data_IF_646095074062
#
_entry.id   IF_646095074062
#
_cell.length_a   1.000
_cell.length_b   1.000
_cell.length_c   1.000
_cell.angle_alpha   90.00
_cell.angle_beta   90.00
_cell.angle_gamma   90.00
#
_symmetry.space_group_name_H-M   'P 1'
#
loop_
_entity.id
_entity.type
_entity.pdbx_description
1 polymer ?
#
# COMPACT_ATOMS: atom_id res chain seq x y z
N UNK A 1 -9.64 -0.52 -11.73
CA UNK A 1 -8.91 -1.77 -11.69
C UNK A 1 -7.66 -2.13 -12.07
N UNK A 2 -6.69 -2.64 -11.67
CA UNK A 2 -4.98 -2.82 -12.20
C UNK A 2 -4.93 -4.15 -12.58
N UNK A 3 -4.54 -4.46 -14.26
CA UNK A 3 -4.37 -5.59 -14.44
C UNK A 3 -3.26 -5.24 -14.95
N UNK A 4 -2.03 -6.71 -14.13
CA UNK A 4 0.02 -6.35 -14.39
C UNK A 4 -0.64 -8.14 -15.36
N UNK A 5 -0.09 -7.69 -16.45
CA UNK A 5 0.53 -9.25 -17.59
C UNK A 5 1.83 -9.44 -17.58
N UNK A 6 2.23 -10.98 -17.30
CA UNK A 6 3.91 -11.04 -17.06
C UNK A 6 4.96 -9.84 -17.31
N UNK A 7 4.61 -8.79 -16.27
CA UNK A 7 5.54 -7.84 -15.93
C UNK A 7 6.89 -8.80 -16.06
N UNK A 8 7.85 -7.95 -16.31
CA UNK A 8 9.52 -8.28 -16.33
C UNK A 8 10.13 -7.35 -16.36
N UNK A 9 10.89 -6.79 -15.37
CA UNK A 9 12.06 -5.55 -15.23
C UNK A 9 13.03 -5.57 -15.10
N UNK A 10 14.12 -4.91 -15.26
CA UNK A 10 15.23 -4.98 -15.16
C UNK A 10 15.80 -3.59 -15.35
N UNK A 11 16.46 -3.32 -14.13
CA UNK A 11 17.17 -1.43 -14.03
C UNK A 11 18.28 -1.55 -15.06
N UNK A 12 18.63 -0.42 -15.52
CA UNK A 12 19.35 -0.06 -16.34
C UNK A 12 20.61 -0.43 -15.49
N UNK A 13 21.57 -1.32 -16.52
CA UNK A 13 23.06 -1.52 -15.37
C UNK A 13 22.65 -2.58 -14.52
N UNK A 14 21.88 -3.40 -14.13
CA UNK A 14 21.55 -4.30 -13.24
C UNK A 14 21.73 -5.64 -14.20
N UNK A 15 22.44 -6.58 -13.68
CA UNK A 15 22.75 -8.01 -14.09
C UNK A 15 20.84 -8.69 -14.04
N UNK A 16 20.31 -8.84 -13.03
CA UNK A 16 19.02 -9.51 -12.83
C UNK A 16 17.80 -8.79 -12.73
N UNK A 17 17.13 -9.39 -13.37
CA UNK A 17 15.40 -8.67 -13.48
C UNK A 17 14.70 -8.63 -12.11
N UNK A 18 14.24 -7.36 -11.44
CA UNK A 18 13.49 -6.95 -10.30
C UNK A 18 12.38 -7.38 -10.13
N UNK A 19 11.67 -7.74 -10.96
CA UNK A 19 10.74 -8.36 -11.80
C UNK A 19 10.69 -9.52 -12.46
N UNK A 20 10.04 -10.77 -12.28
CA UNK A 20 9.80 -11.79 -13.28
C UNK A 20 8.83 -12.44 -13.52
N UNK A 21 7.88 -12.13 -14.75
CA UNK A 21 7.01 -12.82 -15.06
C UNK A 21 5.62 -12.50 -14.37
N UNK A 22 5.43 -11.53 -13.90
CA UNK A 22 4.31 -10.57 -12.55
C UNK A 22 3.45 -10.82 -13.28
N UNK A 23 2.05 -11.34 -13.19
CA UNK A 23 0.86 -10.98 -13.32
C UNK A 23 -0.41 -10.96 -11.82
N UNK A 24 -0.68 -10.13 -12.03
CA UNK A 24 -1.76 -9.81 -11.16
C UNK A 24 -3.05 -8.98 -11.24
N UNK A 25 -4.10 -9.11 -10.89
CA UNK A 25 -5.10 -8.37 -11.21
C UNK A 25 -5.96 -8.22 -9.80
N UNK A 26 -6.02 -6.32 -9.72
CA UNK A 26 -6.40 -6.03 -8.65
C UNK A 26 -7.63 -5.35 -8.48
N UNK A 27 -8.72 -6.01 -8.68
CA UNK A 27 -10.32 -4.87 -8.59
C UNK A 27 -10.30 -3.85 -8.04
N UNK A 28 -11.33 -2.83 -8.56
CA UNK A 28 -11.72 -1.83 -8.19
C UNK A 28 -11.98 -1.69 -6.83
N UNK A 29 -11.71 -1.15 -5.83
CA UNK A 29 -12.40 -0.64 -4.16
C UNK A 29 -11.55 -1.61 -3.58
N UNK A 30 -10.96 -3.08 -3.97
CA UNK A 30 -10.04 -3.99 -3.46
C UNK A 30 -9.06 -2.78 -2.22
N UNK A 31 -9.00 -3.57 -1.32
CA UNK A 31 -7.34 -3.41 -0.54
C UNK A 31 -6.74 -4.33 -0.89
N UNK A 32 -5.81 -4.04 -1.33
CA UNK A 32 -4.23 -5.59 -1.55
C UNK A 32 -3.45 -4.74 -0.66
N UNK A 33 -2.81 -5.93 0.40
CA UNK A 33 -1.38 -5.84 1.16
C UNK A 33 -0.47 -6.45 0.08
N UNK A 34 0.50 -6.28 -0.28
CA UNK A 34 2.05 -6.97 -0.92
C UNK A 34 2.87 -6.87 -0.02
N UNK A 35 2.96 -8.15 -0.02
CA UNK A 35 4.16 -8.77 1.34
C UNK A 35 5.70 -9.13 0.73
N UNK A 36 6.66 -9.09 1.46
CA UNK A 36 7.67 -10.29 0.79
C UNK A 36 9.03 -9.76 1.86
N UNK A 37 10.54 -10.42 1.27
CA UNK A 37 11.43 -10.32 1.56
C UNK A 37 11.89 -9.01 1.31
N UNK A 38 13.09 -8.29 1.63
CA UNK A 38 13.64 -7.06 1.66
C UNK A 38 14.12 -7.63 -0.11
N UNK A 39 14.04 -6.77 -1.47
CA UNK A 39 14.75 -7.51 -2.14
C UNK A 39 13.85 -8.36 -3.05
N UNK A 40 12.69 -8.35 -2.34
CA UNK A 40 11.52 -9.18 -3.78
C UNK A 40 10.96 -8.49 -4.46
N UNK A 41 10.89 -7.25 -4.83
CA UNK A 41 10.46 -6.63 -6.26
C UNK A 41 9.11 -5.86 -5.98
N UNK A 42 9.26 -5.57 -4.64
CA UNK A 42 7.78 -4.85 -3.82
C UNK A 42 7.53 -3.57 -4.29
N UNK A 43 8.46 -2.82 -4.14
CA UNK A 43 8.44 -1.21 -4.70
C UNK A 43 8.54 -1.13 -6.24
N UNK A 44 9.50 -2.07 -6.71
CA UNK A 44 9.28 -2.07 -7.87
C UNK A 44 7.93 -2.66 -9.22
N UNK A 45 7.27 -2.88 -8.24
CA UNK A 45 5.99 -3.15 -8.86
C UNK A 45 4.93 -2.39 -7.95
N UNK A 46 5.37 -1.45 -6.99
CA UNK A 46 4.47 -0.47 -7.05
C UNK A 46 4.61 0.93 -7.75
N UNK A 47 5.51 1.04 -7.91
CA UNK A 47 6.41 1.95 -8.92
C UNK A 47 6.30 2.04 -10.39
N UNK A 48 5.89 0.48 -10.46
CA UNK A 48 5.51 -0.36 -12.21
C UNK A 48 3.66 0.33 -11.98
N UNK A 49 2.92 0.43 -10.95
CA UNK A 49 1.73 0.86 -11.02
C UNK A 49 1.22 2.39 -11.19
N UNK A 50 2.36 2.72 -10.23
CA UNK A 50 2.26 4.52 -10.69
C UNK A 50 2.65 4.93 -11.61
N UNK A 51 2.98 4.09 -12.51
CA UNK A 51 3.69 4.79 -13.82
C UNK A 51 4.92 5.36 -14.33
N UNK A 52 5.70 5.17 -12.55
CA UNK A 52 7.00 5.40 -12.49
C UNK A 52 7.82 5.14 -13.37
N UNK A 53 7.69 3.33 -13.62
CA UNK A 53 8.70 2.62 -14.29
C UNK A 53 7.60 2.62 -15.46
N UNK A 54 7.84 2.72 -16.71
CA UNK A 54 9.33 3.12 -17.39
C UNK A 54 9.65 4.16 -17.43
N UNK A 55 8.77 5.37 -16.72
CA UNK A 55 8.76 7.13 -17.50
C UNK A 55 10.01 7.77 -17.10
N UNK A 56 10.26 8.17 -15.76
CA UNK A 56 11.20 8.31 -15.26
C UNK A 56 12.50 7.43 -14.35
N UNK A 57 12.04 6.23 -14.16
CA UNK A 57 13.04 5.14 -14.19
C UNK A 57 12.90 4.01 -15.15
N UNK A 58 14.04 4.05 -16.01
CA UNK A 58 14.57 3.66 -16.97
C UNK A 58 15.21 2.17 -16.49
N UNK A 59 14.96 1.10 -17.69
CA UNK A 59 15.04 -0.45 -17.50
C UNK A 59 14.43 -1.22 -18.59
N UNK A 60 14.81 -2.63 -18.74
CA UNK A 60 14.21 -3.20 -19.51
C UNK A 60 12.94 -3.65 -19.17
N UNK A 61 11.77 -3.00 -19.84
CA UNK A 61 10.40 -3.74 -19.37
C UNK A 61 9.85 -4.22 -20.62
N UNK A 62 9.14 -5.40 -20.47
CA UNK A 62 8.52 -6.45 -21.06
C UNK A 62 6.88 -7.10 -20.23
N UNK A 63 5.81 -7.41 -21.14
CA UNK A 63 4.26 -7.39 -20.36
C UNK A 63 3.86 -6.44 -20.61
N UNK A 64 3.08 -5.67 -19.45
CA UNK A 64 1.93 -4.77 -19.64
C UNK A 64 1.72 -4.78 -18.25
N UNK A 65 1.08 -3.23 -18.12
CA UNK A 65 0.70 -2.66 -16.75
C UNK A 65 -0.64 -1.96 -17.08
N UNK A 66 -2.00 -2.14 -16.94
CA UNK A 66 -3.06 -1.29 -17.20
C UNK A 66 -3.65 -0.86 -16.20
N UNK A 67 -3.85 0.50 -15.81
CA UNK A 67 -4.84 1.08 -14.69
C UNK A 67 -5.59 1.52 -15.27
N UNK A 68 -6.74 1.60 -14.48
CA UNK A 68 -8.24 1.93 -15.46
C UNK A 68 -8.47 1.32 -16.84
N UNK A 69 -7.76 0.55 -17.92
CA UNK A 69 -7.23 0.60 -18.73
C UNK A 69 -6.54 1.51 -19.59
N UNK A 70 -5.60 2.00 -18.70
CA UNK A 70 -4.59 2.81 -19.43
C UNK A 70 -3.57 2.10 -19.74
N UNK A 71 -2.78 2.07 -20.16
CA UNK A 71 -1.44 0.96 -20.14
C UNK A 71 -0.68 2.01 -19.88
N UNK A 72 0.77 1.85 -18.60
CA UNK A 72 1.27 2.97 -17.73
C UNK A 72 2.94 3.05 -18.53
N UNK A 73 2.66 1.80 -19.17
CA UNK A 73 4.43 2.11 -20.92
C UNK A 73 3.85 2.97 -21.83
N UNK A 74 2.56 3.24 -22.41
CA UNK A 74 1.99 3.80 -23.25
C UNK A 74 1.41 5.36 -23.33
N UNK A 75 0.54 5.57 -21.78
CA UNK A 75 0.20 6.74 -21.48
C UNK A 75 1.41 7.57 -20.57
N UNK A 76 0.88 8.89 -20.83
CA UNK A 76 1.47 9.95 -20.43
C UNK A 76 1.65 9.96 -18.35
N UNK A 77 2.65 9.64 -18.00
CA UNK A 77 3.06 9.69 -16.00
C UNK A 77 1.83 10.87 -15.68
N UNK A 78 1.59 11.75 -16.32
CA UNK A 78 0.34 13.18 -15.95
C UNK A 78 -0.91 12.87 -16.25
N UNK A 79 -1.47 11.51 -16.72
CA UNK A 79 -2.49 11.37 -16.49
C UNK A 79 -2.91 9.97 -16.06
N UNK A 80 -1.31 9.21 -15.91
CA UNK A 80 -1.80 8.56 -15.02
C UNK A 80 -1.80 8.58 -13.64
N UNK A 81 -1.31 9.59 -12.92
CA UNK A 81 -0.89 10.11 -11.56
C UNK A 81 -2.34 11.23 -11.80
N UNK A 82 -3.27 11.41 -12.14
CA UNK A 82 -4.80 11.63 -11.86
C UNK A 82 -5.48 10.48 -11.45
N UNK A 83 -4.84 8.67 -12.06
CA UNK A 83 -5.82 8.04 -11.49
C UNK A 83 -4.93 7.49 -10.32
N UNK A 84 -3.85 7.13 -9.98
CA UNK A 84 -3.00 6.87 -8.79
C UNK A 84 -2.27 7.36 -8.68
N UNK A 85 -2.97 7.99 -7.02
CA UNK A 85 -1.83 8.86 -6.09
C UNK A 85 -0.75 8.03 -5.21
N UNK A 86 0.69 7.72 -5.54
CA UNK A 86 1.55 7.15 -5.23
C UNK A 86 2.54 7.59 -4.11
N UNK A 87 2.45 6.69 -2.87
CA UNK A 87 2.89 7.60 -1.74
C UNK A 87 4.39 6.64 -1.82
N UNK A 88 5.54 7.59 -2.10
CA UNK A 88 6.67 6.55 -1.65
C UNK A 88 7.38 6.15 -0.02
N UNK A 89 8.27 5.33 0.07
CA UNK A 89 8.73 4.82 1.20
C UNK A 89 9.61 6.28 2.27
N UNK A 90 10.09 6.97 1.42
CA UNK A 90 10.59 8.55 1.64
C UNK A 90 9.44 9.62 1.42
N UNK A 91 9.26 9.63 2.56
CA UNK A 91 8.03 10.67 2.36
C UNK A 91 8.58 12.35 2.12
N UNK A 92 9.52 12.41 2.93
CA UNK A 92 10.25 13.91 3.33
C UNK A 92 10.87 14.67 2.01
N UNK A 93 11.63 13.17 0.86
CA UNK A 93 11.55 13.86 -0.33
C UNK A 93 10.75 13.76 -1.23
N UNK A 94 9.48 13.52 -1.04
CA UNK A 94 7.85 13.54 -1.72
C UNK A 94 7.34 15.03 -1.25
N UNK A 95 7.83 15.49 -0.41
CA UNK A 95 7.04 16.90 0.25
C UNK A 95 7.96 17.98 -0.51
N UNK A 96 7.40 19.13 -1.42
CA UNK A 96 8.06 20.37 -1.92
C UNK A 96 8.14 21.53 -0.91
N UNK A 97 6.73 21.55 -0.04
CA UNK A 97 6.50 22.95 0.08
C UNK A 97 6.92 22.92 1.63
N UNK A 98 6.67 24.13 2.21
CA UNK A 98 7.59 24.53 3.42
C UNK A 98 6.15 24.40 4.75
N UNK A 99 4.72 24.66 4.29
CA UNK A 99 3.65 25.18 4.69
C UNK A 99 2.98 23.94 4.32
N UNK A 100 1.83 23.04 5.24
CA UNK A 100 0.86 21.82 4.95
C UNK A 100 -0.04 22.78 3.66
N UNK A 101 -0.66 23.82 4.08
CA UNK A 101 -1.79 24.56 3.10
C UNK A 101 -1.47 24.30 1.29
N UNK A 102 0.48 25.02 1.23
CA UNK A 102 1.05 25.31 0.31
C UNK A 102 1.79 23.50 -0.52
N UNK A 103 1.60 22.72 0.38
CA UNK A 103 2.09 21.78 -0.08
C UNK A 103 0.62 20.57 -1.02
N UNK A 104 -0.68 20.83 -0.02
CA UNK A 104 -1.89 20.41 -0.58
C UNK A 104 -1.90 21.61 -2.04
N UNK A 105 -1.98 22.53 -1.99
CA UNK A 105 -2.05 23.39 -3.18
C UNK A 105 -0.93 23.18 -4.70
N UNK A 106 -0.26 23.05 -4.03
CA UNK A 106 0.87 22.85 -5.03
C UNK A 106 0.38 21.47 -6.21
N UNK A 107 0.26 20.78 -5.59
CA UNK A 107 -1.00 19.29 -6.15
C UNK A 107 -1.71 19.77 -6.85
N UNK A 108 -2.85 20.65 -6.38
CA UNK A 108 -4.10 20.93 -7.11
C UNK A 108 -4.05 21.95 -8.40
N UNK A 109 -2.98 23.01 -8.19
CA UNK A 109 -2.49 24.23 -8.92
C UNK A 109 -1.51 23.31 -10.22
N UNK A 110 -0.89 21.90 -9.67
CA UNK A 110 -0.12 21.57 -11.12
C UNK A 110 -0.87 20.38 -11.73
N UNK A 111 -2.32 20.44 -10.91
CA UNK A 111 -3.20 19.18 -11.76
C UNK A 111 -4.16 20.23 -12.55
N UNK A 112 -4.50 21.28 -12.36
CA UNK A 112 -5.38 22.97 -13.56
C UNK A 112 -6.77 22.08 -12.38
N UNK A 113 -6.67 21.98 -11.41
CA UNK A 113 -8.10 22.12 -10.55
C UNK A 113 -8.64 23.11 -10.42
N UNK A 114 -10.03 23.14 -11.34
CA UNK A 114 -10.36 24.80 -10.79
C UNK A 114 -10.51 25.72 -9.66
N UNK A 115 -9.79 26.95 -9.65
CA UNK A 115 -9.54 28.22 -8.80
C UNK A 115 -11.24 27.49 -7.56
N UNK A 116 -12.19 27.71 -8.14
CA UNK A 116 -13.44 27.55 -7.07
C UNK A 116 -13.48 26.09 -6.50
N UNK A 117 -12.92 25.18 -6.90
CA UNK A 117 -12.69 23.87 -6.61
C UNK A 117 -11.98 23.82 -5.42
N UNK A 118 -10.52 24.32 -5.61
CA UNK A 118 -9.29 24.42 -4.45
C UNK A 118 -9.78 24.27 -2.96
N UNK A 119 -10.42 25.08 -2.28
CA UNK A 119 -10.52 25.25 -1.11
C UNK A 119 -11.88 23.95 -0.69
N UNK A 120 -12.35 23.74 -1.36
CA UNK A 120 -13.09 22.56 -1.04
C UNK A 120 -12.58 21.05 -0.89
N UNK A 121 -11.74 21.09 -1.87
CA UNK A 121 -10.84 20.24 -2.44
C UNK A 121 -10.19 19.49 -1.21
N UNK A 122 -9.40 20.63 -0.23
CA UNK A 122 -8.22 20.76 0.72
C UNK A 122 -9.07 20.45 1.83
N UNK A 123 -10.25 21.27 2.30
CA UNK A 123 -10.95 20.97 3.53
C UNK A 123 -11.20 19.48 3.52
N UNK A 124 -11.63 19.26 2.33
CA UNK A 124 -11.87 17.49 2.26
C UNK A 124 -10.85 16.54 2.62
N UNK A 125 -9.60 17.10 2.00
CA UNK A 125 -8.33 16.35 2.14
C UNK A 125 -7.92 16.43 3.64
N UNK A 126 -7.60 17.33 4.24
CA UNK A 126 -7.26 17.64 5.69
C UNK A 126 -8.49 17.32 6.61
N UNK A 127 -9.83 17.24 6.37
CA UNK A 127 -10.78 16.56 7.39
C UNK A 127 -10.67 15.19 6.93
N UNK A 128 -10.49 14.58 5.99
CA UNK A 128 -10.16 12.97 5.99
C UNK A 128 -9.23 12.36 6.72
N UNK A 129 -8.09 12.96 6.49
CA UNK A 129 -7.00 12.59 7.18
C UNK A 129 -6.27 12.75 8.42
N UNK A 130 -7.36 13.83 9.07
CA UNK A 130 -7.66 14.20 10.48
C UNK A 130 -6.69 15.38 10.88
N UNK A 131 -6.04 15.72 9.68
CA UNK A 131 -5.37 17.18 10.16
C UNK A 131 -5.13 18.85 9.58
N UNK A 132 -7.07 19.04 9.63
CA UNK A 132 -7.28 20.51 9.46
C UNK A 132 -6.60 21.32 10.65
N UNK A 133 -6.29 20.74 11.79
CA UNK A 133 -5.85 21.62 12.92
C UNK A 133 -4.16 22.04 12.27
N UNK A 134 -3.87 21.46 11.78
CA UNK A 134 -2.44 21.51 10.81
C UNK A 134 -2.32 22.33 9.28
N UNK A 135 -3.43 23.32 8.68
CA UNK A 135 -3.31 23.80 7.86
C UNK A 135 -2.23 24.76 7.59
N UNK A 136 -1.83 25.63 8.90
CA UNK A 136 -1.28 26.60 8.23
C UNK A 136 0.34 26.06 9.29
N UNK A 137 0.77 25.10 9.56
CA UNK A 137 1.61 24.61 10.40
C UNK A 137 2.77 24.32 9.39
N UNK A 138 3.97 25.15 9.86
CA UNK A 138 5.39 24.74 9.10
C UNK A 138 5.52 23.07 8.81
N UNK A 139 6.13 22.68 8.14
CA UNK A 139 5.99 20.42 7.67
C UNK A 139 7.10 20.34 8.47
N UNK A 140 8.15 20.78 8.67
CA UNK A 140 9.41 20.59 9.25
C UNK A 140 8.63 20.44 11.18
N UNK A 141 7.80 21.32 11.54
CA UNK A 141 7.64 21.04 12.73
C UNK A 141 6.68 19.78 13.42
N UNK A 142 6.17 19.33 12.12
CA UNK A 142 5.56 17.99 12.27
C UNK A 142 6.02 16.99 12.75
N UNK A 143 5.23 15.74 13.59
CA UNK A 143 5.92 14.31 14.02
C UNK A 143 5.75 13.68 12.13
N UNK A 144 6.85 12.45 12.23
CA UNK A 144 6.50 11.38 11.33
C UNK A 144 5.37 11.28 10.37
N UNK A 145 4.52 10.72 11.60
CA UNK A 145 3.32 10.36 11.24
C UNK A 145 2.16 11.60 10.77
N UNK A 146 2.45 12.99 11.43
CA UNK A 146 1.82 13.52 10.85
C UNK A 146 2.18 13.85 9.19
N UNK A 147 3.72 14.33 9.08
CA UNK A 147 4.30 14.61 7.88
C UNK A 147 3.55 13.43 6.50
N UNK A 148 3.57 11.81 7.13
CA UNK A 148 2.62 11.08 6.41
C UNK A 148 1.40 11.56 6.12
N UNK A 149 0.79 11.78 7.17
CA UNK A 149 -0.39 12.14 6.79
C UNK A 149 -0.65 13.11 6.08
N UNK A 150 0.19 14.58 5.52
CA UNK A 150 0.07 15.49 5.02
C UNK A 150 0.51 14.58 3.03
N UNK A 151 1.48 13.94 3.09
CA UNK A 151 1.79 13.12 1.87
C UNK A 151 0.12 12.75 1.57
N UNK A 152 0.24 11.76 2.40
CA UNK A 152 -1.41 11.64 1.93
C UNK A 152 -2.44 12.00 1.51
N UNK A 153 -2.61 13.75 2.29
CA UNK A 153 -3.60 14.06 2.11
C UNK A 153 -3.40 15.27 0.56
N UNK A 154 -2.19 15.37 0.21
CA UNK A 154 -1.92 16.20 -1.22
C UNK A 154 -2.76 15.18 -2.19
N UNK A 155 -2.52 13.68 -1.73
CA UNK A 155 -2.79 13.17 -3.07
C UNK A 155 -4.51 12.91 -2.85
N UNK A 156 -5.04 12.74 -2.07
CA UNK A 156 -6.46 13.03 -1.61
C UNK A 156 -7.22 14.13 -2.38
N UNK A 157 -6.84 15.03 -2.06
CA UNK A 157 -7.34 16.44 -2.93
C UNK A 157 -7.44 16.51 -4.12
N UNK A 158 -6.73 15.42 -4.90
CA UNK A 158 -7.04 14.80 -6.34
C UNK A 158 -7.68 13.98 -6.41
N UNK A 159 -8.31 13.59 -5.43
CA UNK A 159 -9.87 12.27 -5.70
C UNK A 159 -9.08 11.35 -6.46
N UNK A 160 -8.09 10.96 -6.36
CA UNK A 160 -7.17 9.16 -7.56
C UNK A 160 -8.28 8.64 -7.08
N UNK A 161 -8.39 7.40 -7.95
CA UNK A 161 -9.29 6.03 -8.23
C UNK A 161 -8.26 5.10 -7.25
N UNK A 162 -7.06 5.33 -7.13
CA UNK A 162 -6.12 3.87 -6.70
C UNK A 162 -5.11 4.91 -5.89
N UNK A 163 -4.74 4.20 -4.67
CA UNK A 163 -3.84 4.76 -3.80
C UNK A 163 -2.86 3.61 -3.66
N UNK A 164 -1.27 3.75 -3.90
CA UNK A 164 -0.43 2.71 -3.67
C UNK A 164 1.17 3.37 -3.01
N UNK A 165 0.84 2.92 -2.01
CA UNK A 165 2.02 3.10 -0.44
C UNK A 165 2.90 2.07 -0.47
N UNK A 166 3.90 3.10 -0.69
CA UNK A 166 5.08 1.90 -0.27
C UNK A 166 5.75 2.48 1.00
N UNK A 167 5.62 1.29 1.99
CA UNK A 167 5.97 1.55 3.47
C UNK A 167 5.26 2.63 4.45
N UNK A 168 4.16 2.70 4.06
CA UNK A 168 3.25 3.91 4.54
C UNK A 168 4.04 4.01 6.21
N UNK A 169 4.59 2.90 7.16
CA UNK A 169 4.58 3.39 8.12
C UNK A 169 5.91 2.65 8.65
N UNK A 170 6.78 2.61 7.90
CA UNK A 170 8.22 2.03 8.39
C UNK A 170 8.63 2.86 9.40
N UNK A 171 8.93 4.11 9.35
CA UNK A 171 9.73 4.82 10.13
C UNK A 171 8.36 5.34 11.25
N UNK A 172 6.62 4.68 11.95
CA UNK A 172 6.24 5.10 12.25
C UNK A 172 6.03 4.50 13.46
N UNK A 173 6.01 5.49 14.70
CA UNK A 173 5.52 4.56 15.90
C UNK A 173 4.06 3.52 16.13
N UNK A 174 4.28 2.23 16.61
CA UNK A 174 2.27 1.56 16.46
C UNK A 174 1.17 2.15 16.60
N UNK A 175 1.13 3.09 17.27
CA UNK A 175 -0.12 4.25 17.40
C UNK A 175 -0.27 5.12 15.63
N UNK A 176 0.17 5.91 15.56
CA UNK A 176 0.66 6.33 14.30
C UNK A 176 0.28 5.37 13.41
N UNK A 177 1.05 4.24 13.12
CA UNK A 177 0.84 3.21 12.01
C UNK A 177 -0.50 2.48 12.14
N UNK A 178 -0.86 2.55 12.86
CA UNK A 178 -2.70 1.63 13.52
C UNK A 178 -3.43 2.99 12.61
N UNK A 179 -2.71 4.65 12.96
CA UNK A 179 -4.12 5.50 12.39
C UNK A 179 -3.98 5.73 10.87
N UNK A 180 -2.79 5.59 10.37
CA UNK A 180 -2.60 5.40 8.66
C UNK A 180 -3.29 4.43 8.70
N UNK A 181 -3.10 2.84 8.60
CA UNK A 181 -3.95 2.36 8.19
C UNK A 181 -6.02 2.31 8.47
N UNK A 182 -6.59 2.55 9.45
CA UNK A 182 -7.52 3.36 9.79
C UNK A 182 -7.51 4.18 8.84
N UNK A 183 -7.33 4.91 8.62
CA UNK A 183 -7.43 5.90 7.51
C UNK A 183 -7.45 5.67 5.89
N UNK A 184 -6.78 4.79 5.35
CA UNK A 184 -6.81 4.21 4.24
C UNK A 184 -7.75 2.99 4.10
N UNK A 185 -8.25 2.56 5.64
CA UNK A 185 -9.59 1.68 5.19
C UNK A 185 -10.79 2.54 4.94
N UNK A 186 -11.07 3.56 5.61
CA UNK A 186 -11.52 4.47 5.97
C UNK A 186 -12.03 5.09 3.87
N UNK A 187 -10.57 5.44 3.64
CA UNK A 187 -10.80 5.59 2.32
C UNK A 187 -11.37 4.75 1.52
N UNK A 188 -10.75 3.63 1.46
CA UNK A 188 -11.33 2.57 0.57
C UNK A 188 -13.26 2.04 0.84
N UNK A 189 -13.21 2.17 2.17
CA UNK A 189 -14.47 2.02 2.22
C UNK A 189 -15.95 2.98 2.22
N UNK A 190 -15.44 3.99 2.50
CA UNK A 190 -16.14 5.06 1.89
C UNK A 190 -16.08 5.48 1.11
N UNK A 191 -15.20 5.96 0.21
CA UNK A 191 -14.91 6.41 -1.34
C UNK A 191 -14.68 5.48 -2.42
N UNK A 192 -14.57 4.32 -1.85
CA UNK A 192 -14.78 2.89 -3.23
C UNK A 192 -13.41 3.06 -3.97
N UNK A 193 -12.08 3.75 -3.08
CA UNK A 193 -10.60 3.89 -3.30
C UNK A 193 -10.47 2.37 -3.63
N UNK A 194 -9.29 1.99 -4.87
CA UNK A 194 -8.20 1.15 -4.43
C UNK A 194 -7.21 1.22 -3.92
N UNK A 195 -6.88 0.16 -2.60
CA UNK A 195 -5.57 0.76 -2.09
C UNK A 195 -4.52 -0.64 -2.20
N UNK A 196 -3.64 -0.30 -2.64
CA UNK A 196 -2.56 -1.54 -2.59
C UNK A 196 -1.15 -0.53 -1.71
N UNK A 197 -0.75 -1.98 -0.70
CA UNK A 197 -0.12 -1.13 -0.04
C UNK A 197 1.47 -1.92 0.17
N UNK A 198 2.37 -1.49 -0.08
CA UNK A 198 3.41 -2.62 0.08
C UNK A 198 3.88 -2.84 1.88
N UNK A 199 4.23 -3.31 2.09
CA UNK A 199 4.73 -3.37 3.83
C UNK A 199 5.35 -4.44 4.74
N UNK A 200 6.53 -4.26 5.39
CA UNK A 200 7.23 -5.05 6.23
C UNK A 200 6.05 -5.34 7.36
N UNK A 201 5.64 -4.83 7.88
CA UNK A 201 4.76 -4.97 9.20
C UNK A 201 3.71 -5.66 9.04
N UNK A 202 3.80 -7.03 8.66
CA UNK A 202 2.58 -7.73 8.29
C UNK A 202 1.47 -7.52 9.21
N UNK A 203 1.32 -7.27 10.22
CA UNK A 203 0.33 -7.53 11.11
C UNK A 203 -0.66 -6.58 11.38
N UNK A 204 -0.54 -4.87 10.46
CA UNK A 204 -1.38 -4.52 10.35
C UNK A 204 -2.07 -4.87 9.14
N UNK A 205 -1.31 -4.99 7.70
CA UNK A 205 -1.85 -5.42 6.61
C UNK A 205 -2.86 -6.59 7.08
N UNK A 206 -2.71 -7.34 7.90
CA UNK A 206 -3.27 -8.84 8.12
C UNK A 206 -4.83 -7.87 8.73
N UNK A 207 -5.08 -6.98 9.48
CA UNK A 207 -5.90 -6.43 9.77
C UNK A 207 -7.17 -5.32 9.05
N UNK A 208 -6.29 -4.91 8.14
CA UNK A 208 -7.31 -3.86 7.17
C UNK A 208 -7.13 -4.38 5.83
N UNK A 209 -6.24 -5.30 4.80
CA UNK A 209 -6.15 -5.70 3.82
C UNK A 209 -7.18 -6.91 3.70
N UNK A 210 -7.75 -7.02 2.53
CA UNK A 210 -8.56 -8.25 2.07
C UNK A 210 -8.51 -9.40 1.94
N UNK A 211 -7.33 -8.94 0.72
CA UNK A 211 -6.18 -9.86 0.20
C UNK A 211 -4.63 -9.80 0.15
N UNK A 212 -4.01 -10.93 0.42
CA UNK A 212 -2.58 -10.75 0.38
C UNK A 212 -1.83 -11.12 -0.63
N UNK A 213 -0.65 -10.41 -1.50
CA UNK A 213 -0.06 -10.38 -2.49
C UNK A 213 1.19 -10.84 -2.00
N UNK A 214 1.98 -12.47 -2.11
CA UNK A 214 3.62 -12.68 -1.25
C UNK A 214 4.40 -12.48 -2.74
N UNK A 215 5.05 -11.66 -2.39
CA UNK A 215 6.20 -11.48 -3.48
C UNK A 215 7.93 -12.34 -3.00
N UNK A 216 7.96 -13.11 -3.73
CA UNK A 216 9.79 -13.47 -3.79
C UNK A 216 10.65 -13.71 -4.59
N UNK A 217 11.81 -13.01 -4.96
CA UNK A 217 12.94 -12.88 -6.14
C UNK A 217 11.99 -12.52 -7.21
N UNK A 218 11.39 -11.29 -7.46
CA UNK A 218 10.81 -10.87 -8.30
C UNK A 218 9.39 -11.36 -8.71
N UNK A 219 9.01 -12.20 -8.68
CA UNK A 219 7.96 -12.98 -8.63
C UNK A 219 6.45 -12.88 -7.49
N UNK A 220 5.50 -13.39 -7.68
CA UNK A 220 4.37 -13.52 -6.53
C UNK A 220 4.19 -14.94 -7.11
N UNK A 221 4.52 -15.26 -5.58
CA UNK A 221 4.72 -16.75 -5.35
C UNK A 221 3.18 -17.24 -4.59
N UNK A 222 2.59 -16.01 -3.96
CA UNK A 222 1.38 -16.65 -3.66
C UNK A 222 0.61 -14.98 -3.42
N UNK A 223 -0.89 -15.80 -3.64
CA UNK A 223 -1.91 -14.70 -4.04
C UNK A 223 -3.73 -15.05 -3.43
N UNK A 224 -3.81 -14.71 -2.50
CA UNK A 224 -4.77 -15.00 -1.81
C UNK A 224 -5.71 -13.97 -0.64
N UNK A 225 -6.89 -14.63 0.06
CA UNK A 225 -7.24 -13.51 1.26
C UNK A 225 -6.23 -13.89 1.85
N UNK A 226 -6.41 -13.04 3.35
CA UNK A 226 -5.02 -12.41 4.31
C UNK A 226 -5.15 -14.21 5.05
N UNK A 227 -6.48 -14.91 5.11
CA UNK A 227 -6.29 -16.33 6.13
C UNK A 227 -5.78 -17.36 5.52
N UNK A 228 -6.06 -17.33 3.85
CA UNK A 228 -5.74 -18.39 2.60
C UNK A 228 -3.67 -18.68 2.41
N UNK A 229 -3.19 -16.90 3.02
CA UNK A 229 -1.83 -16.93 2.72
C UNK A 229 -1.25 -16.90 4.14
N UNK A 230 -2.08 -17.05 5.17
CA UNK A 230 -1.63 -17.22 6.31
C UNK A 230 -1.86 -18.47 6.82
N UNK A 231 -2.42 -19.03 6.06
CA UNK A 231 -2.80 -20.85 6.24
C UNK A 231 -1.34 -21.51 6.00
N UNK A 232 -0.48 -20.83 5.60
CA UNK A 232 0.62 -22.02 5.06
C UNK A 232 1.86 -20.75 5.42
N UNK A 233 2.24 -20.97 7.03
CA UNK A 233 3.13 -20.05 7.89
C UNK A 233 4.76 -20.46 7.59
N UNK A 234 4.62 -22.10 7.23
CA UNK A 234 5.94 -22.86 6.87
C UNK A 234 6.59 -22.51 6.01
N UNK A 235 5.59 -22.39 4.76
CA UNK A 235 6.26 -21.77 3.47
C UNK A 235 6.08 -20.17 3.27
N UNK A 236 5.60 -19.68 4.38
CA UNK A 236 6.34 -18.16 4.39
C UNK A 236 7.40 -17.62 5.09
N UNK A 237 7.62 -18.23 6.08
CA UNK A 237 8.92 -18.24 6.85
C UNK A 237 10.06 -18.68 6.54
N UNK A 238 9.86 -19.91 5.14
CA UNK A 238 10.70 -20.35 4.54
C UNK A 238 11.63 -19.60 3.46
N UNK A 239 10.64 -18.20 3.09
CA UNK A 239 10.99 -17.36 1.91
C UNK A 239 11.16 -16.04 2.71
N UNK A 240 11.15 -16.09 4.49
CA UNK A 240 11.96 -14.47 5.07
C UNK A 240 10.58 -14.18 4.99
N UNK A 241 9.28 -14.38 5.04
CA UNK A 241 8.33 -13.42 5.52
C UNK A 241 7.88 -13.59 7.08
N UNK A 242 8.17 -13.09 8.12
CA UNK A 242 7.29 -12.98 9.66
C UNK A 242 5.83 -13.23 9.44
N UNK A 243 5.23 -14.09 10.24
CA UNK A 243 4.21 -13.97 10.54
C UNK A 243 3.56 -13.94 11.58
N UNK A 244 2.41 -13.38 12.10
CA UNK A 244 1.53 -12.57 12.58
C UNK A 244 1.70 -13.62 13.98
N UNK A 245 1.86 -13.33 15.66
CA UNK A 245 1.83 -14.39 16.70
C UNK A 245 0.66 -14.89 16.46
N UNK A 246 -0.80 -14.43 16.41
CA UNK A 246 -1.83 -15.25 16.54
C UNK A 246 -2.08 -16.10 15.45
N UNK A 247 -1.59 -15.97 14.21
CA UNK A 247 -1.42 -17.12 13.09
C UNK A 247 -0.72 -17.72 13.87
N UNK A 248 0.43 -17.58 14.20
CA UNK A 248 1.26 -18.59 14.69
C UNK A 248 0.27 -19.90 15.72
N UNK A 249 0.23 -18.67 16.62
CA UNK A 249 -0.69 -19.84 17.68
C UNK A 249 -1.90 -20.55 17.22
N UNK A 250 -3.11 -20.20 16.49
CA UNK A 250 -3.65 -20.70 15.48
C UNK A 250 -2.75 -22.51 14.94
N UNK A 251 -1.93 -22.39 14.31
CA UNK A 251 -1.44 -23.46 13.67
C UNK A 251 -0.70 -24.42 14.80
N UNK A 252 -0.34 -23.67 15.66
CA UNK A 252 0.51 -24.80 17.08
C UNK A 252 -1.12 -25.86 17.96
N UNK A 253 -2.00 -24.22 17.74
CA UNK A 253 -3.42 -25.05 18.32
C UNK A 253 -3.57 -26.27 17.25
N UNK A 254 -3.63 -25.79 16.32
CA UNK A 254 -4.10 -26.94 15.00
C UNK A 254 -3.14 -28.41 15.22
N UNK A 255 -1.92 -28.08 15.21
CA UNK A 255 -1.21 -29.09 15.89
C UNK A 255 -1.14 -30.16 17.01
N UNK A 256 -1.32 -29.27 17.70
CA UNK A 256 -1.28 -30.03 19.39
C UNK A 256 -2.97 -30.66 19.22
N UNK A 257 -3.79 -29.94 18.85
CA UNK A 257 -5.72 -30.61 18.62
C UNK A 257 -5.78 -31.44 17.64
N UNK A 258 -4.63 -31.92 16.79
CA UNK A 258 -4.96 -33.02 15.59
C UNK A 258 -6.24 -32.14 14.80
N UNK A 259 -6.81 -31.21 15.05
CA UNK A 259 -8.00 -30.46 13.80
C UNK A 259 -7.74 -29.31 14.11
N UNK A 260 -7.94 -28.82 12.89
CA UNK A 260 -7.76 -27.53 12.04
C UNK A 260 -8.37 -26.25 13.37
N UNK A 261 -7.85 -25.21 13.25
CA UNK A 261 -8.45 -23.81 14.36
C UNK A 261 -8.14 -22.78 12.88
N UNK A 262 -9.46 -22.47 12.98
CA UNK A 262 -9.21 -21.21 12.44
C UNK A 262 -8.13 -19.93 12.63
N UNK A 263 -7.41 -19.61 11.44
CA UNK A 263 -6.66 -18.54 11.53
C UNK A 263 -6.55 -17.39 11.78
N UNK A 264 -6.58 -17.39 13.23
CA UNK A 264 -6.64 -15.96 13.60
C UNK A 264 -5.56 -14.79 13.20
N UNK A 265 -5.88 -13.80 12.72
CA UNK A 265 -5.48 -12.37 12.27
C UNK A 265 -4.92 -11.29 13.08
N UNK A 266 -5.33 -11.66 14.27
CA UNK A 266 -5.02 -10.51 14.96
C UNK A 266 -4.78 -10.94 16.43
N UNK A 267 -5.20 -10.40 17.57
CA UNK A 267 -4.77 -10.52 19.48
C UNK A 267 -6.26 -11.03 19.28
N UNK A 268 -7.19 -10.20 19.20
CA UNK A 268 -8.61 -10.60 19.50
C UNK A 268 -9.57 -11.90 19.30
N UNK A 269 -9.01 -11.86 18.10
CA UNK A 269 -9.49 -13.56 17.52
C UNK A 269 -8.84 -14.78 17.76
N UNK A 270 -7.21 -14.42 18.40
CA UNK A 270 -6.87 -15.67 18.87
C UNK A 270 -7.37 -15.75 20.46
N UNK A 271 -7.27 -14.84 21.33
CA UNK A 271 -7.77 -14.83 22.32
C UNK A 271 -9.42 -15.62 22.57
N UNK A 272 -10.47 -15.15 21.60
CA UNK A 272 -11.49 -15.64 21.32
C UNK A 272 -11.56 -17.26 21.07
N UNK A 273 -10.57 -17.92 20.15
CA UNK A 273 -9.98 -19.01 19.88
C UNK A 273 -9.79 -19.97 20.87
N UNK A 274 -8.80 -19.28 22.26
CA UNK A 274 -8.49 -19.72 23.36
C UNK A 274 -9.33 -19.94 23.93
N UNK A 275 -10.36 -19.00 23.86
CA UNK A 275 -11.65 -19.22 25.08
C UNK A 275 -12.46 -20.16 24.82
N UNK A 276 -12.90 -20.72 22.80
CA UNK A 276 -13.85 -21.44 22.81
C UNK A 276 -13.67 -23.32 23.04
N UNK A 277 -11.87 -23.04 23.08
CA UNK A 277 -11.01 -24.39 22.89
C UNK A 277 -11.15 -24.22 24.91
N UNK A 278 -10.71 -23.61 25.10
CA UNK A 278 -10.36 -24.08 26.92
C UNK A 278 -12.17 -24.14 27.97
N UNK A 279 -12.78 -23.34 27.52
CA UNK A 279 -13.93 -23.34 27.92
C UNK A 279 -14.91 -24.20 27.55
#
# INVERSE_FOLDING_TARGET
MIDIRSLTFRYDGAEEDALRDVTLEIPDGEFLGIIGPAGAGKTTLALSVGGIIPHEIRGDFYGAVKVDGLDTADNKLTDLSRLVGTVFQDVESQIVSSVVEDEILYGLENFGIPRDEIEERMDFALGQVGIAGLRNRTISSLSGGQRQKVAIASLVALRPKILVLDEPTGELDPSSSRQIFSLLRSLNREYGMTVVVVEQKIMLLCEFAERLAVMSEGRVVRDGTVREVLGDIAGLEAIGVNCPRSALFSSLLSEKLGREVPVAVNADEAVETARRIIG
#
